data_IF_047089832142
#
_entry.id   IF_047089832142
#
_cell.length_a   1.000
_cell.length_b   1.000
_cell.length_c   1.000
_cell.angle_alpha   90.00
_cell.angle_beta   90.00
_cell.angle_gamma   90.00
#
_symmetry.space_group_name_H-M   'P 1'
#
loop_
_entity.id
_entity.type
_entity.pdbx_description
1 polymer ?
#
# COMPACT_ATOMS: atom_id res chain seq x y z
N UNK A 1 11.64 2.29 -16.92
CA UNK A 1 11.02 1.13 -17.75
C UNK A 1 11.31 0.17 -16.97
N UNK A 2 10.66 -0.64 -16.53
CA UNK A 2 11.59 -1.36 -15.63
C UNK A 2 10.53 -2.76 -16.36
N UNK A 3 11.25 -3.68 -16.85
CA UNK A 3 10.93 -4.93 -16.97
C UNK A 3 10.84 -6.14 -16.02
N UNK A 4 9.79 -6.79 -15.15
CA UNK A 4 9.80 -7.87 -14.40
C UNK A 4 9.30 -8.95 -14.86
N UNK A 5 10.01 -10.41 -15.06
CA UNK A 5 9.95 -11.05 -14.88
C UNK A 5 9.01 -11.62 -14.20
N UNK A 6 7.94 -12.93 -14.60
CA UNK A 6 6.49 -13.53 -13.46
C UNK A 6 7.23 -14.21 -12.82
N UNK A 7 6.88 -14.64 -11.59
CA UNK A 7 6.66 -15.56 -10.58
C UNK A 7 4.99 -16.22 -10.30
N UNK A 8 4.28 -17.10 -10.39
CA UNK A 8 2.84 -17.25 -10.12
C UNK A 8 2.80 -17.36 -8.28
N UNK A 9 2.14 -16.79 -7.45
CA UNK A 9 1.82 -17.14 -6.20
C UNK A 9 0.37 -18.41 -6.46
N UNK A 10 0.69 -18.85 -5.95
CA UNK A 10 -0.54 -19.76 -6.38
C UNK A 10 -1.49 -20.38 -4.98
N UNK A 11 -2.66 -19.11 -4.74
CA UNK A 11 -3.87 -19.43 -4.18
C UNK A 11 -4.61 -18.87 -4.85
N UNK A 12 -5.84 -18.54 -5.85
CA UNK A 12 -6.61 -17.68 -6.05
C UNK A 12 -7.64 -18.24 -6.17
N UNK A 13 -8.14 -18.95 -6.20
CA UNK A 13 -9.96 -19.83 -5.94
C UNK A 13 -10.22 -19.19 -4.95
N UNK A 14 -9.96 -18.97 -3.61
CA UNK A 14 -11.34 -18.59 -2.29
C UNK A 14 -11.50 -17.30 -2.89
N UNK A 15 -10.80 -16.25 -3.18
CA UNK A 15 -11.71 -15.08 -2.97
C UNK A 15 -12.70 -14.58 -3.56
N UNK A 16 -13.21 -15.63 -4.53
CA UNK A 16 -14.41 -15.05 -5.14
C UNK A 16 -15.69 -15.16 -4.22
N UNK A 17 -15.79 -16.66 -3.60
CA UNK A 17 -16.85 -16.20 -2.48
C UNK A 17 -17.22 -15.54 -1.49
N UNK A 18 -16.34 -14.57 -1.05
CA UNK A 18 -16.33 -13.52 0.06
C UNK A 18 -16.23 -12.41 -0.59
N UNK A 19 -15.71 -11.57 -1.97
CA UNK A 19 -15.92 -10.40 -2.15
C UNK A 19 -16.96 -10.17 -2.65
N UNK A 20 -18.30 -9.23 -2.30
CA UNK A 20 -19.03 -8.23 -3.02
C UNK A 20 -18.31 -7.29 -4.03
N UNK A 21 -18.56 -7.81 -5.47
CA UNK A 21 -17.74 -7.22 -6.46
C UNK A 21 -18.54 -5.98 -6.82
N UNK A 22 -18.05 -4.63 -7.16
CA UNK A 22 -18.90 -3.65 -7.58
C UNK A 22 -18.90 -3.55 -9.10
N UNK A 23 -19.09 -2.44 -9.19
CA UNK A 23 -19.69 -1.69 -10.41
C UNK A 23 -17.88 -1.86 -11.22
N UNK A 24 -17.77 -1.95 -12.31
CA UNK A 24 -16.66 -1.86 -13.39
C UNK A 24 -16.07 -0.36 -12.93
N UNK A 25 -14.55 -0.81 -12.55
CA UNK A 25 -13.98 1.11 -12.71
C UNK A 25 -12.78 1.20 -13.53
N UNK A 26 -12.50 2.38 -13.84
CA UNK A 26 -11.69 2.37 -15.18
C UNK A 26 -10.11 2.76 -13.97
N UNK A 27 -10.28 3.30 -12.63
CA UNK A 27 -9.19 3.80 -11.77
C UNK A 27 -9.33 3.17 -10.34
N UNK A 28 -8.54 3.47 -9.57
CA UNK A 28 -9.00 3.51 -7.66
C UNK A 28 -7.34 3.56 -7.83
N UNK A 29 -7.32 4.98 -6.63
CA UNK A 29 -6.18 5.54 -6.03
C UNK A 29 -6.71 4.82 -4.48
N UNK A 30 -5.49 4.73 -3.66
CA UNK A 30 -5.45 3.90 -1.98
C UNK A 30 -4.70 4.69 -1.72
N UNK A 31 -4.77 5.65 -0.11
CA UNK A 31 -4.49 5.99 0.97
C UNK A 31 -4.00 5.17 1.92
N UNK A 32 -2.99 5.11 1.21
CA UNK A 32 -1.84 3.42 2.49
C UNK A 32 -1.33 3.99 3.53
N UNK A 33 -2.31 3.34 4.40
CA UNK A 33 -2.67 3.70 6.59
C UNK A 33 -3.18 4.92 6.74
N UNK A 34 -3.58 5.43 5.54
CA UNK A 34 -4.23 7.06 6.16
C UNK A 34 -5.65 7.10 5.51
N UNK A 35 -6.87 8.06 5.98
CA UNK A 35 -7.93 7.86 5.49
C UNK A 35 -8.29 8.23 4.51
N UNK A 36 -9.97 8.70 4.42
CA UNK A 36 -10.22 8.98 2.76
C UNK A 36 -9.82 10.81 2.38
N UNK A 37 -9.15 10.68 1.22
CA UNK A 37 -8.58 12.31 1.10
C UNK A 37 -8.80 12.63 -0.56
N UNK A 38 -8.58 13.80 -0.58
CA UNK A 38 -8.86 14.57 -1.54
C UNK A 38 -8.28 15.59 -2.21
N UNK A 39 -7.21 15.35 -3.35
CA UNK A 39 -6.16 16.45 -3.56
C UNK A 39 -6.50 17.62 -4.09
N UNK A 40 -5.66 18.68 -4.58
CA UNK A 40 -6.25 20.27 -4.64
C UNK A 40 -6.92 19.88 -5.92
N UNK A 41 -5.98 18.97 -6.96
CA UNK A 41 -6.80 18.33 -8.60
C UNK A 41 -7.94 18.10 -8.25
N UNK A 42 -8.62 17.52 -7.10
CA UNK A 42 -9.91 16.76 -7.29
C UNK A 42 -10.15 15.29 -7.28
N UNK A 43 -8.61 14.52 -7.40
CA UNK A 43 -7.78 13.24 -7.41
C UNK A 43 -8.32 12.65 -5.60
N UNK A 44 -9.45 11.76 -5.88
CA UNK A 44 -10.14 11.42 -4.69
C UNK A 44 -9.21 9.82 -4.61
N UNK A 45 -8.51 9.55 -3.33
CA UNK A 45 -7.86 8.53 -2.66
C UNK A 45 -8.94 8.04 -1.31
N UNK A 46 -8.99 6.46 -1.93
CA UNK A 46 -10.26 5.79 -0.64
C UNK A 46 -9.16 5.43 0.28
N UNK A 47 -10.27 5.42 1.16
CA UNK A 47 -9.94 4.91 3.01
C UNK A 47 -8.81 3.60 3.09
N UNK A 48 -7.69 3.80 3.64
CA UNK A 48 -7.25 2.62 4.59
C UNK A 48 -6.61 2.47 5.57
N UNK A 49 -7.38 2.87 6.47
CA UNK A 49 -7.00 3.65 7.74
C UNK A 49 -7.21 2.18 9.16
N UNK A 50 -7.72 1.12 8.31
CA UNK A 50 -7.79 -0.28 8.88
C UNK A 50 -6.60 -0.26 9.57
N UNK A 51 -6.47 -0.95 11.38
CA UNK A 51 -5.48 -0.91 12.11
C UNK A 51 -4.13 -1.83 11.45
N UNK A 52 -4.27 -2.81 10.82
CA UNK A 52 -3.79 -3.75 9.81
C UNK A 52 -3.58 -5.05 11.02
N UNK A 53 -2.39 -5.65 11.06
CA UNK A 53 -1.97 -6.61 12.15
C UNK A 53 -0.81 -7.75 11.31
N UNK A 54 -0.74 -8.75 12.32
CA UNK A 54 0.27 -9.60 12.22
C UNK A 54 0.19 -10.62 11.18
N UNK A 55 -0.99 -11.01 10.62
CA UNK A 55 -1.38 -11.63 9.72
C UNK A 55 -2.81 -11.44 9.48
N UNK A 56 -3.25 -10.21 8.31
CA UNK A 56 -4.72 -9.58 8.20
C UNK A 56 -5.13 -10.04 6.74
N UNK A 57 -6.27 -9.96 6.48
CA UNK A 57 -6.64 -9.59 5.52
C UNK A 57 -8.01 -8.85 5.17
N UNK A 58 -7.66 -7.39 4.54
CA UNK A 58 -9.06 -6.24 4.76
C UNK A 58 -9.42 -6.39 3.85
N UNK A 59 -10.62 -6.36 3.23
CA UNK A 59 -11.91 -6.05 2.19
C UNK A 59 -12.99 -5.11 2.28
N UNK A 60 -13.20 -4.20 2.40
CA UNK A 60 -14.02 -2.99 2.26
C UNK A 60 -15.17 -3.32 1.04
N UNK A 61 -16.32 -3.73 1.19
CA UNK A 61 -17.01 -4.24 0.31
C UNK A 61 -17.79 -3.04 -1.07
N UNK A 62 -17.25 -1.44 -0.29
CA UNK A 62 -17.62 -0.27 -0.75
C UNK A 62 -16.61 -0.33 -1.54
N UNK A 63 -15.32 -0.68 -2.10
CA UNK A 63 -14.28 -0.67 -2.78
C UNK A 63 -14.26 -1.78 -3.76
N UNK A 64 -13.26 -1.13 -4.50
CA UNK A 64 -12.48 -2.22 -5.68
C UNK A 64 -10.88 -2.89 -5.79
N UNK A 65 -10.44 -2.68 -3.88
CA UNK A 65 -9.57 -3.23 -3.74
C UNK A 65 -9.53 -3.58 -2.17
N UNK A 66 -8.61 -4.45 -1.98
CA UNK A 66 -7.90 -4.90 -0.55
C UNK A 66 -6.91 -5.40 0.46
N UNK A 67 -6.42 -5.34 1.28
CA UNK A 67 -4.88 -6.29 1.52
C UNK A 67 -4.93 -7.07 1.98
N UNK A 68 -3.51 -7.80 1.85
CA UNK A 68 -3.19 -8.73 3.08
C UNK A 68 -1.77 -7.85 3.41
N UNK A 69 -1.60 -8.51 5.01
CA UNK A 69 -0.02 -7.70 5.87
C UNK A 69 0.33 -9.66 6.35
N UNK A 70 1.28 -8.99 6.42
CA UNK A 70 1.70 -10.14 7.84
C UNK A 70 3.33 -10.04 7.96
N UNK A 71 3.89 -10.73 8.90
CA UNK A 71 5.03 -9.92 9.60
C UNK A 71 4.64 -9.24 11.56
N UNK A 72 5.24 -9.89 12.36
CA UNK A 72 5.19 -9.00 13.22
C UNK A 72 6.54 -8.26 13.62
N UNK A 73 6.24 -6.87 14.27
CA UNK A 73 7.34 -6.16 14.57
C UNK A 73 8.31 -6.95 15.91
N UNK A 74 9.29 -6.85 15.95
CA UNK A 74 10.23 -7.44 16.99
C UNK A 74 10.51 -7.20 17.92
N UNK A 75 10.83 -5.66 17.82
CA UNK A 75 11.84 -4.29 18.62
C UNK A 75 11.24 -3.26 18.27
N UNK A 76 10.60 -2.79 19.92
CA UNK A 76 9.52 -1.46 19.22
C UNK A 76 10.13 -0.47 19.76
N UNK A 77 10.58 0.71 20.01
CA UNK A 77 9.69 2.17 20.29
C UNK A 77 8.23 2.23 19.79
N UNK A 78 7.23 2.80 19.68
CA UNK A 78 5.96 3.33 19.67
C UNK A 78 5.57 3.71 18.23
N UNK A 79 6.50 3.95 17.37
CA UNK A 79 6.58 4.77 16.35
C UNK A 79 6.83 3.02 15.28
N UNK A 80 7.49 2.45 16.17
CA UNK A 80 7.79 1.28 15.22
C UNK A 80 7.20 0.17 15.34
N UNK A 81 6.41 -0.32 15.97
CA UNK A 81 5.14 -1.40 16.23
C UNK A 81 3.84 -0.71 15.60
N UNK A 82 3.39 0.31 15.05
CA UNK A 82 2.49 0.13 14.34
C UNK A 82 2.46 -0.32 12.44
N UNK A 83 1.47 -0.97 12.55
CA UNK A 83 1.23 -1.32 10.99
C UNK A 83 0.77 0.12 10.41
N UNK A 84 0.34 0.90 10.80
CA UNK A 84 0.23 2.26 10.19
C UNK A 84 1.16 3.63 11.14
N UNK A 85 2.46 3.67 10.82
CA UNK A 85 3.45 4.45 11.06
C UNK A 85 2.77 5.74 10.49
N UNK A 86 3.29 7.18 11.19
CA UNK A 86 2.26 8.12 11.32
C UNK A 86 3.76 9.09 11.38
N UNK A 87 3.75 10.55 10.59
CA UNK A 87 5.00 11.74 10.81
C UNK A 87 3.88 13.04 11.10
N UNK A 88 4.55 13.28 12.21
CA UNK A 88 3.71 15.52 11.91
C UNK A 88 3.99 15.76 10.71
N UNK A 89 2.88 16.36 10.28
CA UNK A 89 2.79 16.84 9.08
C UNK A 89 3.76 18.14 8.59
N UNK A 90 4.33 19.04 10.09
CA UNK A 90 5.13 20.02 10.16
C UNK A 90 6.60 19.47 9.41
N UNK A 91 6.76 18.06 9.71
CA UNK A 91 8.61 17.94 9.27
C UNK A 91 8.35 17.47 7.70
N UNK A 92 7.34 17.55 6.85
CA UNK A 92 7.19 17.27 5.42
C UNK A 92 7.82 18.57 4.96
N UNK A 93 8.32 18.82 4.02
CA UNK A 93 8.53 19.68 3.22
C UNK A 93 8.00 19.75 2.06
N UNK A 94 6.07 19.51 1.79
CA UNK A 94 5.51 19.54 1.16
C UNK A 94 4.74 20.82 0.75
N UNK A 95 4.66 21.68 0.23
CA UNK A 95 3.87 22.80 0.11
C UNK A 95 2.70 22.60 -0.09
N UNK A 96 1.74 21.97 -0.20
CA UNK A 96 0.24 22.05 -0.68
C UNK A 96 0.24 20.87 0.57
N UNK A 97 -1.30 21.70 1.71
CA UNK A 97 -1.67 21.23 2.83
C UNK A 97 -2.84 19.87 2.31
N UNK A 98 -3.22 19.66 1.46
CA UNK A 98 -4.09 18.58 1.20
C UNK A 98 -3.45 17.55 0.55
N UNK A 99 -1.99 17.67 0.13
CA UNK A 99 -1.50 16.86 -0.72
C UNK A 99 -0.36 15.92 0.77
N UNK A 100 -0.61 17.01 1.59
CA UNK A 100 0.78 16.54 2.69
C UNK A 100 -0.06 15.35 3.23
N UNK A 101 -1.53 15.28 3.36
CA UNK A 101 -2.59 13.63 4.06
C UNK A 101 -1.96 12.59 3.72
N UNK A 102 -1.51 12.59 2.10
CA UNK A 102 -0.93 11.45 1.54
C UNK A 102 0.52 10.66 1.83
N UNK A 103 1.17 11.70 2.87
CA UNK A 103 2.30 11.35 2.88
C UNK A 103 2.70 11.14 4.38
N UNK A 104 1.41 11.55 5.38
CA UNK A 104 1.28 11.46 7.01
C UNK A 104 1.30 10.71 7.45
N UNK A 105 0.43 9.40 6.37
CA UNK A 105 0.84 8.01 7.27
C UNK A 105 0.95 6.90 6.04
N UNK A 106 1.69 5.63 6.40
CA UNK A 106 1.92 4.55 5.62
C UNK A 106 1.20 3.31 6.10
N UNK A 107 1.02 2.33 5.19
CA UNK A 107 0.83 0.65 5.71
C UNK A 107 1.80 -0.02 5.76
N UNK A 108 2.27 -0.39 6.83
CA UNK A 108 3.86 -0.93 6.87
C UNK A 108 3.48 -2.42 7.59
N UNK A 109 4.34 -3.38 7.01
CA UNK A 109 4.03 -4.78 7.08
C UNK A 109 5.65 -5.45 7.14
N UNK A 110 5.73 -6.11 8.54
CA UNK A 110 7.20 -6.35 8.78
C UNK A 110 7.67 -7.32 7.88
N UNK A 111 7.20 -7.92 6.96
CA UNK A 111 7.08 -9.24 5.94
C UNK A 111 7.10 -9.23 4.54
N UNK A 112 5.65 -9.40 4.34
CA UNK A 112 4.93 -8.82 2.75
C UNK A 112 4.37 -8.12 3.31
N UNK A 113 3.38 -6.82 2.30
CA UNK A 113 2.15 -6.25 2.25
C UNK A 113 1.56 -6.61 0.49
N UNK A 114 0.78 -6.41 0.27
CA UNK A 114 -0.29 -6.79 -0.71
C UNK A 114 -1.17 -6.26 -0.76
N UNK A 115 -1.01 -5.42 -1.71
CA UNK A 115 -2.57 -5.39 -2.49
C UNK A 115 -3.38 -5.22 -3.45
N UNK A 116 -4.88 -5.70 -3.30
CA UNK A 116 -5.49 -6.16 -4.62
C UNK A 116 -6.17 -5.34 -5.30
N UNK A 117 -6.61 -5.15 -6.18
CA UNK A 117 -7.25 -4.62 -7.16
C UNK A 117 -8.06 -5.30 -7.71
N UNK A 118 -9.68 -5.17 -7.92
CA UNK A 118 -10.14 -5.92 -9.08
C UNK A 118 -11.71 -5.34 -9.43
N UNK A 119 -12.28 -6.04 -10.31
CA UNK A 119 -13.42 -5.47 -11.41
C UNK A 119 -12.48 -4.12 -11.69
N UNK A 120 -11.43 -3.88 -12.51
CA UNK A 120 -10.71 -3.05 -13.57
C UNK A 120 -11.46 -3.06 -14.85
N UNK A 121 -11.77 -2.39 -15.32
CA UNK A 121 -12.18 -2.51 -16.70
C UNK A 121 -10.99 -3.11 -18.04
N UNK A 122 -11.29 -3.75 -18.43
CA UNK A 122 -10.16 -3.99 -19.75
C UNK A 122 -9.25 -3.16 -20.54
N UNK A 123 -8.19 -2.99 -20.10
CA UNK A 123 -7.29 -1.56 -20.51
C UNK A 123 -6.05 -1.49 -20.66
N UNK A 124 -5.15 -0.43 -20.76
CA UNK A 124 -3.94 -0.45 -20.45
C UNK A 124 -3.98 0.73 -18.85
N UNK A 125 -3.09 0.31 -17.85
CA UNK A 125 -2.84 1.26 -16.90
C UNK A 125 -1.52 1.32 -16.08
N UNK A 126 -1.42 2.81 -15.95
CA UNK A 126 -0.18 3.48 -15.49
C UNK A 126 -0.87 3.08 -13.89
N UNK A 127 0.44 2.29 -13.00
CA UNK A 127 0.59 2.65 -12.08
C UNK A 127 1.24 3.21 -11.29
N UNK A 128 0.99 4.28 -10.33
CA UNK A 128 1.71 5.47 -9.86
C UNK A 128 1.83 5.00 -8.43
N UNK A 129 3.26 4.82 -8.00
CA UNK A 129 3.64 4.44 -6.68
C UNK A 129 3.92 5.55 -5.85
N UNK A 130 3.49 6.04 -4.50
CA UNK A 130 4.36 7.11 -3.82
C UNK A 130 4.59 6.57 -2.58
N UNK A 131 5.97 7.03 -2.63
CA UNK A 131 6.36 6.36 -1.71
C UNK A 131 7.56 7.94 -0.22
N UNK A 132 7.88 7.98 1.07
CA UNK A 132 8.10 9.02 1.49
C UNK A 132 8.54 8.09 2.33
N UNK A 133 9.53 8.63 3.04
CA UNK A 133 10.60 7.73 4.72
C UNK A 133 10.09 8.64 5.58
N UNK A 134 8.87 8.36 6.80
CA UNK A 134 8.26 8.65 7.79
C UNK A 134 8.75 8.48 9.49
N UNK A 135 9.46 7.37 9.10
CA UNK A 135 9.88 6.78 10.43
C UNK A 135 11.74 7.41 10.59
N UNK A 136 12.60 7.31 9.93
CA UNK A 136 14.16 7.57 9.84
C UNK A 136 14.46 8.79 9.37
N UNK A 137 13.61 9.78 10.17
CA UNK A 137 13.80 11.47 9.64
C UNK A 137 14.73 11.82 11.02
N UNK A 138 15.91 12.06 10.41
CA UNK A 138 16.71 12.96 11.45
C UNK A 138 17.38 13.47 10.91
N UNK A 139 17.26 15.05 11.49
CA UNK A 139 17.62 16.25 10.64
C UNK A 139 19.38 15.93 10.14
N UNK A 140 19.78 15.31 10.76
CA UNK A 140 21.38 14.85 10.23
C UNK A 140 21.42 14.30 8.97
N UNK A 141 20.69 13.29 8.95
CA UNK A 141 20.59 12.28 7.60
C UNK A 141 21.93 11.36 8.09
N UNK A 142 22.12 11.38 9.25
CA UNK A 142 22.74 10.18 9.98
C UNK A 142 22.08 8.94 9.94
N UNK A 143 20.98 8.72 10.07
CA UNK A 143 19.92 7.71 10.22
C UNK A 143 20.73 6.01 10.19
N UNK A 144 20.47 5.57 11.02
CA UNK A 144 20.86 4.12 11.51
C UNK A 144 20.03 2.98 10.52
N UNK A 145 19.47 3.62 9.73
CA UNK A 145 18.04 3.04 9.65
C UNK A 145 17.82 2.96 7.93
N UNK A 146 17.70 2.13 6.98
CA UNK A 146 17.95 1.73 5.59
C UNK A 146 16.09 0.84 5.55
N UNK A 147 15.48 1.00 4.53
CA UNK A 147 14.60 0.21 4.51
C UNK A 147 14.82 -0.53 3.16
N UNK A 148 15.30 -1.32 2.15
CA UNK A 148 15.04 -1.98 1.27
C UNK A 148 13.64 -3.03 0.88
N UNK A 149 13.04 -3.02 -0.22
CA UNK A 149 12.39 -3.56 -0.51
C UNK A 149 12.05 -3.96 -1.69
N UNK A 150 11.65 -5.22 -2.29
CA UNK A 150 11.11 -5.31 -3.84
C UNK A 150 9.82 -4.73 -4.33
N UNK A 151 9.37 -4.26 -4.93
CA UNK A 151 7.99 -4.27 -5.46
C UNK A 151 7.83 -5.24 -6.48
N UNK A 152 6.96 -5.55 -6.82
CA UNK A 152 5.87 -7.34 -8.15
C UNK A 152 4.69 -6.39 -7.92
N UNK A 153 4.48 -6.17 -8.97
CA UNK A 153 3.02 -6.15 -9.89
C UNK A 153 2.52 -7.12 -10.81
N UNK A 154 1.74 -7.78 -10.26
CA UNK A 154 0.93 -9.02 -11.47
C UNK A 154 -0.22 -8.03 -11.73
N UNK A 155 -0.62 -8.78 -12.99
CA UNK A 155 -2.40 -8.38 -13.46
C UNK A 155 -2.50 -9.51 -14.28
N UNK A 156 -3.64 -9.84 -13.54
CA UNK A 156 -4.51 -11.47 -14.37
C UNK A 156 -6.05 -10.99 -14.98
N UNK A 157 -6.15 -11.35 -15.97
CA UNK A 157 -7.45 -11.59 -16.57
C UNK A 157 -8.17 -12.60 -16.09
N UNK A 158 -9.45 -12.52 -15.58
CA UNK A 158 -10.61 -13.74 -15.14
C UNK A 158 -11.81 -12.90 -15.57
N UNK A 159 -12.64 -13.52 -16.71
CA UNK A 159 -13.96 -13.46 -17.06
C UNK A 159 -14.21 -11.79 -17.04
N UNK A 160 -13.88 -11.42 -18.00
CA UNK A 160 -13.61 -9.94 -18.80
C UNK A 160 -13.03 -9.37 -17.90
N UNK A 161 -13.20 -9.20 -16.41
CA UNK A 161 -12.09 -8.10 -15.50
C UNK A 161 -10.75 -8.56 -15.02
N UNK A 162 -9.93 -7.34 -15.01
CA UNK A 162 -8.55 -6.86 -14.74
C UNK A 162 -8.38 -7.12 -12.99
N UNK A 163 -7.52 -8.13 -12.54
CA UNK A 163 -7.28 -7.92 -11.15
C UNK A 163 -5.69 -8.02 -11.06
N UNK A 164 -5.52 -6.89 -10.27
CA UNK A 164 -4.13 -6.24 -9.75
C UNK A 164 -3.38 -6.92 -8.43
N UNK A 165 -2.25 -7.02 -9.03
CA UNK A 165 -1.35 -7.25 -7.22
C UNK A 165 -0.38 -6.47 -6.87
N UNK A 166 -0.02 -5.90 -5.96
CA UNK A 166 0.84 -4.88 -5.65
C UNK A 166 1.87 -5.78 -4.63
N UNK A 167 3.22 -6.50 -4.41
CA UNK A 167 3.45 -7.17 -3.28
C UNK A 167 4.70 -5.99 -3.18
N UNK A 168 4.18 -5.56 -2.20
CA UNK A 168 5.90 -5.51 -1.13
C UNK A 168 6.54 -6.41 -0.02
N UNK A 169 8.19 -6.41 -0.35
CA UNK A 169 8.51 -7.18 0.66
C UNK A 169 9.24 -6.53 1.00
N UNK A 170 9.56 -6.27 2.48
CA UNK A 170 10.65 -5.53 3.52
C UNK A 170 11.07 -6.82 3.27
N UNK A 171 12.73 -6.40 3.21
CA UNK A 171 13.96 -6.77 3.71
C UNK A 171 14.28 -6.46 4.51
N UNK A 172 14.38 -7.01 5.87
CA UNK A 172 14.71 -6.43 7.50
C UNK A 172 16.04 -5.15 7.39
N UNK A 173 15.80 -4.51 8.55
CA UNK A 173 16.70 -3.83 8.62
C UNK A 173 18.26 -4.03 8.21
N UNK A 174 19.01 -3.47 7.50
CA UNK A 174 20.31 -3.66 7.54
C UNK A 174 20.76 -2.40 8.52
N UNK A 175 21.60 -2.67 9.38
CA UNK A 175 21.90 -1.96 10.57
C UNK A 175 23.30 -2.39 9.73
N UNK A 176 23.72 -0.96 9.38
CA UNK A 176 25.11 -0.58 8.39
C UNK A 176 26.07 -0.45 10.25
#
# INVERSE_FOLDING_TARGET
MINFHMALAQDRKELKHHLKMMQVSNSFHINCGGGKVTTENGKMFDDDSDEGGAAKFYHNENTNWAFSSTGNFLESTIITSSYIPSIVSNKLSIKNNNDIELYTNARASPISLTYYGFCLGNGNYNVDLHFAEIVFIDETYKSLGRRIFDIYIQVHFQHQDLHTTILCYESCLQKV
#
